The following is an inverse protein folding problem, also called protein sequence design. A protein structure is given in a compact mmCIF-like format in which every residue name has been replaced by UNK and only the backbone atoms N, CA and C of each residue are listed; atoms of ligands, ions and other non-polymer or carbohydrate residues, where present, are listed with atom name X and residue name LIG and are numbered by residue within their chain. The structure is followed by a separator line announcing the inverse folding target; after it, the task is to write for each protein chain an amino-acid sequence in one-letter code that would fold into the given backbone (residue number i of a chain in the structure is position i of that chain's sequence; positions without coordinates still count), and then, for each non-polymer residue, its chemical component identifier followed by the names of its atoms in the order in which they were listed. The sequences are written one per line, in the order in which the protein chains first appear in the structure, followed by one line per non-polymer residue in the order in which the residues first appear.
data_IF_511233237832
#
_entry.id   IF_511233237832
#
_cell.length_a   1.000
_cell.length_b   1.000
_cell.length_c   1.000
_cell.angle_alpha   90.00
_cell.angle_beta   90.00
_cell.angle_gamma   90.00
#
_symmetry.space_group_name_H-M   'P 1'
#
loop_
_entity.id
_entity.type
_entity.pdbx_description
1 polymer ?
#
# COMPACT_ATOMS: atom_id res chain seq x y z
N UNK A 1 15.90 2.28 -1.66
CA UNK A 1 15.30 1.59 -0.43
C UNK A 1 15.76 0.42 -0.10
N UNK A 2 14.86 -0.74 -0.94
CA UNK A 2 15.39 -2.28 -0.73
C UNK A 2 15.55 -2.72 -2.31
N UNK A 3 15.80 -3.72 -2.41
CA UNK A 3 15.71 -4.34 -3.33
C UNK A 3 15.63 -5.91 -3.31
N UNK A 4 14.41 -6.70 -3.48
CA UNK A 4 13.80 -7.67 -3.17
C UNK A 4 14.44 -8.93 -4.22
N UNK A 5 14.86 -10.08 -3.81
CA UNK A 5 15.10 -11.03 -4.81
C UNK A 5 14.60 -12.25 -4.28
N UNK A 6 14.41 -13.56 -5.52
CA UNK A 6 14.10 -14.45 -5.34
C UNK A 6 15.35 -15.38 -4.53
N UNK A 7 14.91 -16.19 -3.58
CA UNK A 7 16.04 -17.19 -2.81
C UNK A 7 15.19 -18.45 -2.35
N UNK A 8 16.63 -19.35 -2.06
CA UNK A 8 15.75 -20.45 -1.83
C UNK A 8 16.15 -20.53 -0.24
N UNK A 9 15.73 -21.01 0.65
CA UNK A 9 15.82 -21.33 1.90
C UNK A 9 16.26 -22.49 2.28
N UNK A 10 18.12 -22.90 2.34
CA UNK A 10 18.29 -24.13 2.52
C UNK A 10 17.93 -25.19 3.47
N UNK A 11 17.56 -24.29 4.51
CA UNK A 11 17.49 -25.15 5.75
C UNK A 11 15.55 -26.30 5.78
N UNK A 12 14.94 -25.53 4.77
CA UNK A 12 13.76 -25.99 4.93
C UNK A 12 13.22 -26.46 3.79
N UNK A 13 14.51 -25.88 2.28
CA UNK A 13 13.91 -25.93 1.02
C UNK A 13 12.96 -24.77 0.37
N UNK A 14 12.57 -24.27 0.78
CA UNK A 14 11.32 -23.47 0.27
C UNK A 14 11.83 -22.59 -0.58
N UNK A 15 11.32 -22.35 -1.73
CA UNK A 15 11.35 -20.54 -2.80
C UNK A 15 10.72 -19.43 -1.21
N UNK A 16 12.10 -18.76 -1.48
CA UNK A 16 11.04 -17.08 -0.24
C UNK A 16 11.81 -16.17 -1.46
N UNK A 17 11.33 -14.71 -0.74
CA UNK A 17 11.47 -13.42 -1.07
C UNK A 17 12.21 -12.71 0.07
N UNK A 18 13.58 -12.26 -0.14
CA UNK A 18 14.76 -11.58 0.56
C UNK A 18 14.54 -9.91 0.24
N UNK A 19 14.11 -9.21 1.13
CA UNK A 19 14.11 -7.90 0.91
C UNK A 19 15.51 -7.32 2.11
N UNK A 20 16.25 -6.87 0.82
CA UNK A 20 17.49 -5.82 1.68
C UNK A 20 17.44 -4.97 1.54
N UNK A 21 18.28 -4.40 2.50
CA UNK A 21 17.70 -2.49 2.53
C UNK A 21 19.15 -2.27 1.99
N UNK A 22 19.46 -1.24 1.30
CA UNK A 22 19.97 -0.74 0.73
C UNK A 22 21.51 0.36 1.69
N UNK A 23 22.49 0.41 1.43
CA UNK A 23 23.33 1.01 2.12
C UNK A 23 23.68 2.32 3.02
N UNK A 24 22.95 2.85 2.09
CA UNK A 24 22.60 4.19 2.77
C UNK A 24 21.88 4.69 3.76
N UNK A 25 21.11 3.13 4.20
CA UNK A 25 19.87 3.44 5.36
C UNK A 25 21.06 2.65 6.50
N UNK A 26 22.31 1.94 5.85
CA UNK A 26 22.58 1.13 7.14
C UNK A 26 23.28 1.47 8.69
N UNK A 27 23.76 3.01 8.47
CA UNK A 27 24.13 4.04 9.27
C UNK A 27 23.12 4.88 10.33
N UNK A 28 21.87 5.21 9.70
CA UNK A 28 21.43 5.19 10.58
C UNK A 28 20.67 4.49 12.13
N UNK A 29 21.17 4.67 13.01
CA UNK A 29 20.51 3.77 14.62
C UNK A 29 19.30 4.10 14.71
N UNK A 30 18.93 5.40 14.42
CA UNK A 30 16.90 5.23 14.75
C UNK A 30 16.49 4.53 13.34
N UNK A 31 16.77 4.41 12.13
CA UNK A 31 16.16 4.31 11.04
C UNK A 31 16.12 2.47 11.50
N UNK A 32 17.29 2.34 12.14
CA UNK A 32 17.74 0.84 12.57
C UNK A 32 16.73 -0.01 13.29
N UNK A 33 16.43 0.68 14.31
CA UNK A 33 15.27 1.04 15.40
C UNK A 33 13.93 0.58 14.99
N UNK A 34 13.41 1.78 14.04
CA UNK A 34 12.16 1.72 13.64
C UNK A 34 11.87 0.68 12.79
N UNK A 35 13.32 0.18 12.01
CA UNK A 35 12.61 -1.01 10.93
C UNK A 35 12.73 -1.99 11.46
N UNK A 36 13.73 -2.69 12.36
CA UNK A 36 13.33 -3.61 13.71
C UNK A 36 12.02 -3.76 13.79
N UNK A 37 11.62 -2.98 14.55
CA UNK A 37 10.38 -2.90 15.54
C UNK A 37 9.00 -2.85 15.11
N UNK A 38 9.42 -2.41 13.71
CA UNK A 38 8.59 -2.54 12.26
C UNK A 38 7.76 -3.88 12.24
N UNK A 39 9.10 -4.45 11.52
CA UNK A 39 9.76 -5.69 10.66
C UNK A 39 8.81 -6.70 11.90
N UNK A 40 9.32 -6.60 13.31
CA UNK A 40 8.31 -7.97 14.04
C UNK A 40 7.26 -7.77 14.44
N UNK A 41 6.45 -6.43 14.34
CA UNK A 41 4.81 -6.33 14.56
C UNK A 41 4.56 -7.23 13.20
N UNK A 42 4.98 -6.58 12.10
CA UNK A 42 4.33 -7.24 10.96
C UNK A 42 4.77 -8.82 10.93
N UNK A 43 5.72 -9.50 11.09
CA UNK A 43 6.06 -11.26 11.46
C UNK A 43 4.82 -11.62 12.35
N UNK A 44 4.27 -10.61 13.12
CA UNK A 44 3.11 -11.31 14.08
C UNK A 44 1.78 -11.21 13.20
N UNK A 45 1.57 -10.65 11.93
CA UNK A 45 0.58 -11.19 10.92
C UNK A 45 0.82 -11.93 10.47
N UNK A 46 -0.54 -12.43 10.63
CA UNK A 46 -0.99 -14.53 9.77
C UNK A 46 -2.29 -14.31 9.04
N UNK A 47 -2.44 -13.97 8.15
CA UNK A 47 -3.87 -14.05 7.53
C UNK A 47 -3.73 -13.87 5.80
N UNK A 48 -4.69 -14.85 5.48
CA UNK A 48 -4.23 -15.33 4.19
C UNK A 48 -4.38 -14.21 3.11
N UNK A 49 -4.39 -13.20 3.13
CA UNK A 49 -4.44 -11.98 2.38
C UNK A 49 -3.04 -11.14 2.80
N UNK A 50 -2.29 -11.61 3.63
CA UNK A 50 -1.05 -10.44 4.04
C UNK A 50 0.01 -11.62 4.13
N UNK A 51 1.40 -10.86 3.36
CA UNK A 51 2.60 -11.71 2.84
C UNK A 51 2.99 -12.09 4.29
N UNK A 52 3.30 -13.45 4.19
CA UNK A 52 4.31 -14.17 5.60
C UNK A 52 5.03 -13.51 5.67
N UNK A 53 5.77 -12.76 6.87
CA UNK A 53 7.21 -12.42 7.42
C UNK A 53 7.22 -14.08 7.90
N UNK A 54 8.89 -14.43 7.38
CA UNK A 54 9.67 -15.50 8.20
C UNK A 54 10.69 -15.48 9.08
N UNK A 55 11.26 -14.71 8.78
CA UNK A 55 12.91 -14.17 9.25
C UNK A 55 12.93 -12.28 9.24
N UNK A 56 13.62 -11.80 10.20
CA UNK A 56 14.28 -10.06 10.07
C UNK A 56 15.60 -10.57 10.43
N UNK A 57 16.37 -10.40 9.89
CA UNK A 57 17.87 -10.26 10.77
C UNK A 57 18.72 -8.86 10.31
N UNK A 58 18.92 -8.22 11.31
CA UNK A 58 19.84 -6.92 11.13
C UNK A 58 21.44 -7.37 11.89
N UNK A 59 21.99 -8.06 11.05
CA UNK A 59 23.27 -8.20 11.17
C UNK A 59 23.97 -6.53 11.21
N UNK A 60 25.20 -6.26 11.68
CA UNK A 60 25.63 -5.14 11.53
C UNK A 60 25.85 -4.58 9.90
N UNK A 61 26.30 -5.46 9.03
CA UNK A 61 26.35 -4.87 7.58
C UNK A 61 25.49 -5.52 6.74
N UNK A 62 24.25 -6.07 7.21
CA UNK A 62 23.32 -6.53 6.47
C UNK A 62 22.13 -6.42 7.06
N UNK A 63 20.97 -6.18 6.34
CA UNK A 63 20.01 -6.10 6.74
C UNK A 63 19.06 -6.38 5.99
N UNK A 64 17.65 -7.77 5.98
CA UNK A 64 17.14 -7.96 5.02
C UNK A 64 15.76 -8.95 6.07
N UNK A 65 14.55 -8.99 5.56
CA UNK A 65 13.29 -10.04 6.00
C UNK A 65 13.44 -10.95 4.63
N UNK A 66 13.15 -11.76 5.04
CA UNK A 66 12.48 -12.98 4.64
C UNK A 66 11.36 -13.54 4.64
N UNK A 67 10.59 -13.17 3.42
CA UNK A 67 8.94 -13.30 3.64
C UNK A 67 8.65 -14.32 2.50
N UNK A 68 7.42 -14.50 2.14
CA UNK A 68 6.60 -15.28 1.31
C UNK A 68 6.84 -15.09 0.04
N UNK A 69 7.23 -15.94 -1.12
CA UNK A 69 7.39 -15.71 -2.61
C UNK A 69 5.96 -16.10 -3.30
N UNK A 70 5.50 -14.64 -3.01
CA UNK A 70 4.21 -15.01 -3.92
C UNK A 70 4.68 -14.91 -5.67
N UNK A 71 3.41 -16.15 -6.17
CA UNK A 71 3.44 -16.13 -7.64
C UNK A 71 2.43 -16.09 -8.09
N UNK A 72 2.52 -14.29 -8.18
CA UNK A 72 1.41 -13.80 -8.99
C UNK A 72 2.31 -12.40 -9.47
N UNK A 73 1.12 -11.55 -10.07
CA UNK A 73 1.25 -10.24 -10.48
C UNK A 73 0.89 -8.89 -9.66
N UNK A 74 1.66 -8.28 -9.56
CA UNK A 74 1.00 -6.83 -8.84
C UNK A 74 -0.69 -6.31 -9.18
N UNK A 75 -1.55 -6.09 -8.44
CA UNK A 75 -2.63 -5.07 -9.23
C UNK A 75 -2.55 -3.93 -10.10
N UNK A 76 -1.49 -3.29 -10.27
CA UNK A 76 -1.18 -2.15 -10.66
C UNK A 76 -0.96 -2.94 -12.35
N UNK A 77 -0.25 -4.06 -12.10
CA UNK A 77 -0.12 -4.93 -13.46
C UNK A 77 -1.44 -5.03 -14.12
N UNK A 78 -2.33 -5.32 -12.93
CA UNK A 78 -3.39 -6.47 -13.42
C UNK A 78 -4.21 -5.41 -14.25
N UNK A 79 -4.84 -3.90 -13.30
CA UNK A 79 -5.29 -2.49 -13.54
C UNK A 79 -4.27 -1.87 -14.99
N UNK A 80 -3.54 -2.17 -15.63
CA UNK A 80 -2.82 -1.59 -16.54
C UNK A 80 -3.00 -2.69 -17.76
N UNK A 81 -3.63 -4.10 -17.59
CA UNK A 81 -3.42 -4.98 -18.69
C UNK A 81 -5.68 -4.31 -18.74
N UNK A 82 -6.16 -4.69 -17.77
CA UNK A 82 -7.59 -4.78 -17.79
C UNK A 82 -8.13 -3.41 -18.48
N UNK A 83 -7.49 -2.38 -18.24
CA UNK A 83 -7.81 -0.97 -18.03
C UNK A 83 -8.80 -0.32 -17.17
N UNK A 84 -10.21 -1.03 -17.17
CA UNK A 84 -11.41 -0.84 -16.32
C UNK A 84 -11.57 -2.05 -15.78
N UNK A 85 -11.25 -2.49 -14.27
CA UNK A 85 -12.05 -3.43 -13.90
C UNK A 85 -13.07 -3.81 -13.87
N UNK A 86 -13.89 -5.15 -13.96
CA UNK A 86 -15.65 -4.98 -13.58
C UNK A 86 -15.39 -4.71 -12.31
N UNK A 87 -16.92 -3.70 -12.01
CA UNK A 87 -17.40 -3.55 -10.53
C UNK A 87 -17.22 -4.74 -9.89
N UNK A 88 -17.74 -6.03 -9.95
CA UNK A 88 -17.78 -7.25 -9.25
C UNK A 88 -16.92 -7.49 -8.78
N UNK A 89 -15.51 -7.75 -9.89
CA UNK A 89 -13.61 -8.21 -9.65
C UNK A 89 -13.34 -7.30 -8.66
N UNK A 90 -13.37 -5.56 -8.78
CA UNK A 90 -12.75 -4.56 -8.55
C UNK A 90 -13.59 -4.77 -6.83
N UNK A 91 -14.98 -5.06 -6.42
CA UNK A 91 -15.50 -5.37 -4.83
C UNK A 91 -14.80 -6.26 -4.43
N UNK A 92 -14.68 -7.46 -4.57
CA UNK A 92 -14.06 -9.01 -4.65
C UNK A 92 -12.75 -8.42 -4.00
N UNK A 93 -11.68 -7.68 -4.78
CA UNK A 93 -10.65 -7.93 -4.22
C UNK A 93 -10.46 -6.96 -3.54
N UNK A 94 -11.28 -5.65 -3.19
CA UNK A 94 -11.21 -4.66 -2.64
C UNK A 94 -11.26 -4.95 -0.92
N UNK A 95 -12.64 -5.82 -1.09
CA UNK A 95 -12.86 -6.93 0.21
C UNK A 95 -12.03 -7.49 1.00
N UNK A 96 -10.89 -8.45 0.15
CA UNK A 96 -9.67 -9.34 0.56
C UNK A 96 -9.12 -7.99 1.01
N UNK A 97 -8.52 -7.24 0.42
CA UNK A 97 -7.64 -5.86 0.70
C UNK A 97 -8.29 -5.60 2.48
N UNK A 98 -9.46 -4.81 2.54
CA UNK A 98 -10.45 -4.51 3.95
C UNK A 98 -10.02 -5.77 4.89
N UNK A 99 -9.66 -6.99 4.74
CA UNK A 99 -9.66 -7.93 5.59
C UNK A 99 -9.04 -8.20 5.87
N UNK A 100 -7.76 -8.28 5.33
CA UNK A 100 -6.08 -7.76 5.65
C UNK A 100 -6.11 -6.82 6.62
N UNK A 101 -6.63 -5.49 5.84
CA UNK A 101 -6.19 -3.91 6.55
C UNK A 101 -6.93 -4.34 8.12
N UNK A 102 -8.13 -5.12 7.95
CA UNK A 102 -8.49 -4.91 9.28
C UNK A 102 -7.68 -6.45 10.55
N UNK A 103 -7.41 -7.04 10.00
CA UNK A 103 -6.70 -7.93 10.70
C UNK A 103 -5.13 -7.06 11.02
N UNK A 104 -4.72 -6.36 10.56
CA UNK A 104 -4.05 -5.37 11.02
C UNK A 104 -3.68 -4.31 11.97
N UNK A 105 -5.21 -3.52 11.98
CA UNK A 105 -5.45 -2.90 12.32
C UNK A 105 -5.85 -2.91 13.60
N UNK A 106 -6.40 -4.00 13.78
CA UNK A 106 -6.78 -4.70 15.27
C UNK A 106 -5.78 -5.26 15.82
N UNK A 107 -4.49 -4.95 15.34
CA UNK A 107 -3.41 -5.01 16.32
C UNK A 107 -2.49 -4.28 16.48
N UNK A 108 -2.60 -2.83 15.96
CA UNK A 108 -2.67 -1.34 15.84
C UNK A 108 -1.57 -0.89 15.30
N UNK A 109 -1.32 -1.87 14.13
CA UNK A 109 -0.75 -1.55 12.66
C UNK A 109 -1.35 -1.20 11.44
N UNK A 110 -0.95 0.06 11.33
CA UNK A 110 -1.18 0.46 10.28
C UNK A 110 -0.15 0.39 9.06
N UNK A 111 -1.08 0.06 7.63
CA UNK A 111 -0.32 0.17 6.39
C UNK A 111 0.70 1.34 6.03
N UNK A 112 -0.01 2.66 5.52
CA UNK A 112 0.37 3.83 5.45
C UNK A 112 0.96 3.67 4.18
N UNK A 113 0.94 2.83 3.27
CA UNK A 113 1.79 3.20 1.49
C UNK A 113 0.75 1.75 0.73
N UNK A 114 -0.49 2.25 1.13
CA UNK A 114 -1.58 0.90 0.13
C UNK A 114 -1.73 1.95 -0.94
N UNK A 115 -1.48 0.85 -2.14
CA UNK A 115 -0.95 1.30 -3.61
C UNK A 115 -1.22 -0.19 -4.39
N UNK A 116 -1.80 -0.34 -5.42
CA UNK A 116 -1.89 -1.32 -6.58
C UNK A 116 -0.28 -1.96 -6.61
N UNK A 117 0.58 -1.32 -6.70
CA UNK A 117 1.89 -1.99 -6.61
C UNK A 117 2.19 -2.99 -5.30
N UNK A 118 1.58 -2.62 -4.14
CA UNK A 118 1.51 -3.31 -2.77
C UNK A 118 0.60 -4.22 -2.82
N UNK A 119 -0.03 -4.57 -3.50
CA UNK A 119 -0.88 -6.00 -3.72
C UNK A 119 -0.78 -6.82 -4.95
N UNK A 120 -0.41 -8.18 -4.53
CA UNK A 120 -0.25 -9.11 -5.14
C UNK A 120 -1.60 -9.56 -5.36
N UNK A 121 -1.84 -10.02 -6.43
CA UNK A 121 -2.86 -11.21 -7.23
C UNK A 121 -2.42 -12.24 -7.38
N UNK A 122 -2.94 -13.72 -7.23
CA UNK A 122 -2.22 -14.42 -7.46
C UNK A 122 -3.66 -15.17 -8.86
N UNK A 123 -3.08 -16.62 -9.31
CA UNK A 123 -3.96 -17.21 -10.48
C UNK A 123 -5.45 -17.26 -9.79
N UNK A 124 -5.17 -17.77 -8.78
CA UNK A 124 -6.92 -18.45 -8.26
C UNK A 124 -7.85 -16.90 -7.71
N UNK A 125 -7.38 -15.81 -7.71
CA UNK A 125 -7.90 -14.51 -7.47
C UNK A 125 -8.09 -14.48 -6.10
N UNK A 126 -6.91 -14.93 -5.25
CA UNK A 126 -6.62 -14.12 -3.89
C UNK A 126 -5.65 -13.49 -3.80
N UNK A 127 -5.61 -12.28 -3.12
CA UNK A 127 -4.75 -11.28 -2.73
C UNK A 127 -4.04 -11.43 -1.92
N UNK A 128 -2.53 -10.58 -2.23
CA UNK A 128 -2.00 -10.96 -0.75
C UNK A 128 -1.11 -9.33 -0.63
N UNK A 129 -1.48 -8.51 0.41
CA UNK A 129 -0.96 -7.49 1.00
C UNK A 129 0.67 -7.66 1.37
N UNK A 130 1.51 -6.83 0.85
CA UNK A 130 2.37 -6.74 0.60
C UNK A 130 3.22 -5.32 1.59
N UNK A 131 4.81 -5.33 2.12
CA UNK A 131 4.63 -4.05 2.25
C UNK A 131 4.38 -2.97 2.93
N UNK A 132 3.87 -3.46 3.88
CA UNK A 132 3.64 -2.91 4.69
C UNK A 132 4.50 -1.88 5.22
N UNK A 133 4.37 -0.47 5.84
CA UNK A 133 4.89 0.64 5.68
C UNK A 133 6.43 1.04 6.36
N UNK A 134 7.08 -0.20 6.55
CA UNK A 134 8.52 -0.32 7.68
C UNK A 134 9.44 0.70 7.54
N UNK A 135 9.28 1.38 6.00
CA UNK A 135 10.04 2.36 5.29
C UNK A 135 9.58 3.95 5.96
N UNK A 136 8.12 4.39 5.82
CA UNK A 136 7.73 5.13 5.65
C UNK A 136 7.52 6.16 6.49
N UNK A 137 7.93 5.38 8.15
CA UNK A 137 7.62 6.18 9.35
C UNK A 137 8.92 6.98 9.47
N UNK A 138 10.20 6.47 8.72
CA UNK A 138 11.69 7.65 9.08
C UNK A 138 11.86 8.36 8.35
N UNK A 139 10.80 8.95 7.30
CA UNK A 139 11.36 10.16 6.24
C UNK A 139 10.12 11.42 6.24
N UNK A 140 8.88 10.91 7.16
CA UNK A 140 7.79 12.15 7.48
C UNK A 140 8.31 13.07 8.50
N UNK A 141 9.26 12.43 9.32
CA UNK A 141 10.19 13.95 10.30
C UNK A 141 11.35 14.36 9.65
N UNK A 142 11.46 14.34 8.57
CA UNK A 142 12.78 14.34 8.36
C UNK A 142 12.91 15.13 6.68
N UNK A 143 12.06 14.78 5.93
CA UNK A 143 12.83 15.61 4.65
C UNK A 143 11.46 15.74 3.36
N UNK A 144 11.29 16.88 2.82
CA UNK A 144 10.67 17.47 1.88
C UNK A 144 10.12 16.05 0.72
N UNK A 145 8.96 16.40 -0.26
CA UNK A 145 8.45 15.30 -0.51
C UNK A 145 9.75 15.23 -2.00
N UNK A 146 10.74 14.27 -2.16
CA UNK A 146 11.44 14.16 -2.80
C UNK A 146 11.14 13.90 -4.15
N UNK A 147 11.95 13.88 -5.30
CA UNK A 147 11.33 13.51 -6.83
C UNK A 147 10.78 11.98 -6.68
N UNK A 148 11.53 11.08 -5.72
CA UNK A 148 11.73 9.27 -5.53
C UNK A 148 10.41 9.09 -5.70
N UNK A 149 9.34 9.59 -5.03
CA UNK A 149 8.27 9.10 -4.89
C UNK A 149 6.74 9.63 -5.58
N UNK A 150 7.46 9.34 -6.85
CA UNK A 150 6.28 9.62 -7.96
C UNK A 150 5.48 9.25 -7.87
N UNK A 151 5.39 7.48 -7.82
CA UNK A 151 4.28 6.42 -8.14
C UNK A 151 3.43 6.91 -6.68
N UNK A 152 3.72 7.20 -5.34
CA UNK A 152 3.06 6.98 -4.04
C UNK A 152 2.08 8.23 -3.64
N UNK A 153 2.57 8.91 -4.33
CA UNK A 153 1.93 10.78 -3.51
C UNK A 153 0.47 10.52 -4.18
N UNK A 154 -0.29 9.24 -5.80
CA UNK A 154 -1.52 9.24 -5.88
C UNK A 154 -2.14 8.71 -5.24
N UNK A 155 -1.76 8.11 -3.85
CA UNK A 155 -2.58 7.05 -2.94
C UNK A 155 -2.50 7.95 -1.56
N UNK A 156 -1.76 9.11 -1.75
CA UNK A 156 -1.58 9.79 -0.03
C UNK A 156 -3.24 10.13 0.44
N UNK A 157 -3.39 10.18 1.90
CA UNK A 157 -4.10 10.45 2.49
C UNK A 157 -4.06 11.82 2.49
N UNK A 158 -4.63 12.62 2.95
CA UNK A 158 -5.00 14.32 3.26
C UNK A 158 -4.14 14.70 4.42
N UNK A 159 -4.50 13.91 5.36
CA UNK A 159 -3.46 13.85 7.29
C UNK A 159 -2.27 13.28 5.97
N UNK A 160 -1.63 12.56 5.66
CA UNK A 160 -0.51 12.15 5.25
C UNK A 160 0.19 13.64 4.93
N UNK A 161 -0.20 13.81 3.74
CA UNK A 161 0.12 15.18 2.63
C UNK A 161 -0.04 16.08 3.96
N UNK A 162 -0.52 16.75 4.82
CA UNK A 162 -0.56 17.40 5.63
C UNK A 162 0.66 17.27 6.71
N UNK A 163 1.19 16.03 6.78
CA UNK A 163 2.21 15.69 7.71
C UNK A 163 1.52 15.39 9.57
N UNK A 164 0.22 15.43 9.14
CA UNK A 164 -1.18 15.32 10.46
C UNK A 164 -0.76 13.54 10.91
N UNK A 165 -1.42 13.85 12.47
CA UNK A 165 -1.36 12.38 12.70
C UNK A 165 -2.00 11.11 12.12
N UNK A 166 -1.41 10.10 12.02
CA UNK A 166 -1.91 8.88 10.91
C UNK A 166 -2.68 7.68 11.60
N UNK A 167 -3.68 7.44 11.34
CA UNK A 167 -4.53 6.28 12.16
C UNK A 167 -4.92 5.25 10.62
N UNK A 168 -5.60 4.19 11.21
CA UNK A 168 -6.47 3.44 9.88
C UNK A 168 -7.30 4.11 9.01
N UNK A 169 -7.62 5.41 9.10
CA UNK A 169 -8.37 5.72 8.34
C UNK A 169 -7.59 6.68 6.99
N UNK A 170 -6.67 6.69 7.47
CA UNK A 170 -5.69 6.58 5.93
C UNK A 170 -5.12 5.28 5.02
N UNK A 171 -5.54 3.70 5.66
CA UNK A 171 -5.53 3.17 4.72
C UNK A 171 -6.81 2.70 4.01
N UNK A 172 -7.94 3.60 4.43
CA UNK A 172 -9.02 3.67 4.01
C UNK A 172 -9.04 4.36 3.00
N UNK A 173 -8.57 5.47 3.40
CA UNK A 173 -8.56 6.83 1.88
C UNK A 173 -8.01 6.31 0.83
N UNK A 174 -6.64 5.19 0.95
CA UNK A 174 -5.94 4.93 -0.09
C UNK A 174 -6.59 3.84 -0.62
N UNK A 175 -7.35 2.90 0.13
CA UNK A 175 -8.06 2.07 -0.70
C UNK A 175 -9.18 2.54 -2.02
N UNK A 176 -9.93 3.69 -0.98
CA UNK A 176 -10.57 4.55 -2.17
C UNK A 176 -10.26 5.22 -3.04
N UNK A 177 -8.75 5.35 -2.90
CA UNK A 177 -8.26 5.69 -4.18
C UNK A 177 -7.95 4.65 -5.45
N UNK A 178 -8.03 3.55 -4.86
CA UNK A 178 -7.34 2.68 -5.48
C UNK A 178 -8.55 1.74 -5.73
N UNK A 179 -9.88 1.58 -5.13
CA UNK A 179 -11.34 1.47 -5.97
C UNK A 179 -11.31 1.93 -7.27
N UNK A 180 -11.55 3.43 -6.90
CA UNK A 180 -11.54 4.65 -8.18
C UNK A 180 -10.71 4.55 -9.18
N UNK A 181 -9.39 4.05 -8.73
CA UNK A 181 -8.45 3.57 -10.21
C UNK A 181 -9.30 2.83 -10.90
N UNK A 182 -9.39 1.03 -10.00
CA UNK A 182 -9.90 -0.05 -10.78
C UNK A 182 -11.03 0.08 -11.43
N UNK A 183 -12.05 1.25 -10.85
CA UNK A 183 -13.36 1.44 -11.86
C UNK A 183 -13.27 2.61 -12.47
N UNK A 184 -12.41 3.36 -12.77
CA UNK A 184 -12.74 4.22 -13.75
C UNK A 184 -11.29 4.04 -14.83
N UNK A 185 -10.57 3.56 -14.65
CA UNK A 185 -9.39 2.86 -15.28
C UNK A 185 -8.14 4.25 -15.24
N UNK A 186 -8.64 5.04 -14.74
CA UNK A 186 -7.96 7.03 -14.40
C UNK A 186 -7.97 6.79 -12.66
N UNK A 187 -6.52 7.93 -12.35
CA UNK A 187 -6.21 8.43 -11.32
C UNK A 187 -7.31 9.36 -10.78
N UNK A 188 -8.17 9.77 -9.40
CA UNK A 188 -8.57 10.79 -9.37
C UNK A 188 -8.24 12.07 -9.60
N UNK A 189 -6.92 12.17 -9.18
CA UNK A 189 -5.72 13.60 -9.30
C UNK A 189 -4.63 13.11 -9.67
N UNK A 190 -4.32 13.90 -11.12
CA UNK A 190 -3.19 13.66 -11.75
C UNK A 190 -2.36 15.60 -12.23
N UNK A 191 -1.01 15.52 -11.85
CA UNK A 191 -0.74 16.94 -11.80
C UNK A 191 0.52 16.48 -12.59
N UNK A 192 0.76 17.91 -12.77
CA UNK A 192 2.99 17.63 -13.53
C UNK A 192 3.68 17.71 -12.51
N UNK A 193 3.38 17.66 -11.38
CA UNK A 193 4.35 16.77 -10.18
C UNK A 193 3.82 16.50 -9.00
N UNK A 194 4.47 16.09 -7.86
CA UNK A 194 3.98 15.33 -6.46
C UNK A 194 3.67 16.15 -5.96
N UNK A 195 4.23 17.31 -6.36
CA UNK A 195 3.26 18.41 -4.66
C UNK A 195 2.32 18.84 -5.16
N UNK A 196 1.65 19.27 -6.25
CA UNK A 196 0.58 19.01 -7.38
C UNK A 196 -0.48 18.41 -6.72
N UNK A 197 -0.22 17.07 -6.88
CA UNK A 197 -0.81 15.81 -6.68
C UNK A 197 -1.09 15.58 -5.68
N UNK A 198 -0.45 15.85 -4.14
CA UNK A 198 -0.38 16.17 -2.61
C UNK A 198 -1.48 16.90 -2.86
N UNK A 199 -1.30 18.47 -3.28
CA UNK A 199 -2.43 19.69 -2.55
C UNK A 199 -4.00 19.14 -3.31
N UNK A 200 -4.11 18.43 -4.57
CA UNK A 200 -5.11 17.99 -5.26
C UNK A 200 -5.95 16.97 -3.72
N UNK A 201 -5.05 15.94 -3.60
CA UNK A 201 -5.92 14.73 -2.41
C UNK A 201 -6.26 15.64 -1.18
N UNK A 202 -5.36 16.83 -1.00
CA UNK A 202 -6.15 17.62 0.26
C UNK A 202 -7.05 18.31 -0.12
N UNK A 203 -8.14 19.53 -1.09
CA UNK A 203 -8.06 20.10 -1.50
C UNK A 203 -9.33 19.86 -2.61
N UNK A 204 -8.94 18.93 -3.10
CA UNK A 204 -10.14 19.13 -4.54
C UNK A 204 -10.83 17.69 -4.66
N UNK A 205 -12.23 17.46 -4.99
CA UNK A 205 -13.09 16.31 -5.05
C UNK A 205 -12.97 15.90 -6.07
N UNK A 206 -12.63 14.48 -6.25
CA UNK A 206 -12.75 13.48 -7.54
C UNK A 206 -14.04 13.88 -8.64
N UNK A 207 -13.82 13.71 -10.08
CA UNK A 207 -15.14 13.28 -10.40
C UNK A 207 -15.86 12.02 -10.17
N UNK A 208 -17.27 12.10 -10.20
CA UNK A 208 -18.40 11.11 -10.02
C UNK A 208 -17.69 10.24 -10.82
N UNK A 209 -18.14 8.98 -10.36
CA UNK A 209 -17.70 7.82 -11.26
C UNK A 209 -18.38 7.50 -11.98
N UNK A 210 -19.43 7.38 -11.85
CA UNK A 210 -20.80 7.52 -12.88
C UNK A 210 -20.48 8.22 -14.36
N UNK A 211 -19.88 9.30 -14.30
CA UNK A 211 -19.44 10.39 -15.31
C UNK A 211 -18.10 9.77 -15.58
N UNK A 212 -17.60 8.64 -15.64
CA UNK A 212 -16.60 8.16 -16.21
C UNK A 212 -16.66 6.35 -16.83
N UNK A 213 -17.40 5.58 -15.99
CA UNK A 213 -18.14 4.41 -16.16
C UNK A 213 -19.81 4.74 -16.01
N UNK A 214 -20.23 4.69 -16.96
CA UNK A 214 -22.04 4.40 -16.36
C UNK A 214 -22.46 2.90 -15.58
N UNK A 215 -21.32 1.84 -16.12
CA UNK A 215 -22.04 0.44 -15.28
C UNK A 215 -21.99 0.52 -14.01
N UNK A 216 -20.93 1.53 -13.31
CA UNK A 216 -20.32 1.64 -12.24
C UNK A 216 -22.17 1.56 -10.89
N UNK A 217 -22.31 0.60 -10.80
CA UNK A 217 -23.75 1.32 -9.11
C UNK A 217 -23.68 2.49 -8.55
N UNK A 218 -24.48 2.96 -8.49
CA UNK A 218 -24.69 4.44 -7.66
C UNK A 218 -24.46 4.03 -6.44
N UNK A 219 -24.35 3.02 -5.41
CA UNK A 219 -24.18 2.62 -4.32
C UNK A 219 -22.51 2.44 -4.09
N UNK A 220 -21.89 2.03 -5.26
CA UNK A 220 -20.61 1.59 -5.29
C UNK A 220 -19.55 3.08 -5.01
N UNK A 221 -20.51 3.72 -6.02
CA UNK A 221 -19.45 4.90 -5.91
C UNK A 221 -19.99 6.03 -4.75
N UNK A 222 -21.15 6.30 -4.66
CA UNK A 222 -21.09 6.58 -3.01
C UNK A 222 -20.32 6.00 -1.78
N UNK A 223 -19.60 4.72 -2.16
CA UNK A 223 -18.82 4.41 -1.01
C UNK A 223 -17.44 4.41 -1.20
N UNK A 224 -17.19 4.84 -2.61
CA UNK A 224 -15.84 5.13 -3.10
C UNK A 224 -15.71 6.45 -2.76
N UNK A 225 -16.66 7.50 -2.81
CA UNK A 225 -16.24 8.33 -2.58
C UNK A 225 -16.59 9.11 -1.60
N UNK A 226 -17.26 8.08 -0.37
CA UNK A 226 -16.56 8.41 0.84
C UNK A 226 -15.70 7.60 1.88
N UNK A 227 -15.48 6.84 1.51
CA UNK A 227 -13.67 6.14 1.69
C UNK A 227 -12.60 7.79 1.46
N UNK A 228 -12.71 8.50 0.29
CA UNK A 228 -12.24 9.62 -0.16
C UNK A 228 -12.62 11.07 0.35
N UNK A 229 -13.20 11.00 1.62
CA UNK A 229 -13.48 12.48 1.96
C UNK A 229 -12.47 12.74 2.40
N UNK A 230 -12.48 13.97 2.83
CA UNK A 230 -11.11 14.91 2.81
C UNK A 230 -10.75 14.93 4.58
N UNK A 231 -11.84 14.92 5.35
CA UNK A 231 -12.33 14.73 6.45
C UNK A 231 -12.40 13.01 6.98
N UNK A 232 -11.08 12.59 8.43
CA UNK A 232 -10.96 11.11 8.64
C UNK A 232 -11.95 10.94 9.20
N UNK A 233 -12.85 11.84 9.85
CA UNK A 233 -14.21 11.61 10.72
C UNK A 233 -15.08 11.30 9.73
N UNK A 234 -15.32 11.83 8.79
CA UNK A 234 -16.35 11.31 7.71
C UNK A 234 -16.42 10.10 6.71
N UNK A 235 -14.84 9.66 6.94
CA UNK A 235 -14.75 8.19 6.54
C UNK A 235 -15.83 6.86 6.97
#
# INVERSE_FOLDING_TARGET
MAVVYKANDRLIGRPVAVKILKDEYINDAQFKRRFYNESRAIAMLSHVNIVDVYDVCLEDDIQYIVMELVDGITLKEYISHEKIVPWKTAVNLTIQILNALNHAHERGIIHRDIKPHNIMLLKDGTIKVTDFGIARVARFETQTISDKTIGSVHYISPEQAKGGKIDAKADIYSVGVMLYEMLTGTLPFTGENPVSVALMQVQEKPKKLTELNKDIPLGLEQITLKAMEKDSEKR
#
